data_IF_202672985622
#
_entry.id   IF_202672985622
#
_cell.length_a   1.000
_cell.length_b   1.000
_cell.length_c   1.000
_cell.angle_alpha   90.00
_cell.angle_beta   90.00
_cell.angle_gamma   90.00
#
_symmetry.space_group_name_H-M   'P 1'
#
loop_
_entity.id
_entity.type
_entity.pdbx_description
1 polymer ?
#
# COMPACT_ATOMS: atom_id res chain seq x y z
N UNK A 1 -4.86 -20.78 -18.29
CA UNK A 1 -5.09 -19.35 -18.06
C UNK A 1 -4.79 -18.68 -19.55
N UNK A 2 -4.49 -17.69 -19.94
CA UNK A 2 -3.89 -16.72 -20.95
C UNK A 2 -2.77 -16.45 -20.65
N UNK A 3 -1.19 -16.68 -21.57
CA UNK A 3 0.01 -16.60 -20.88
C UNK A 3 0.18 -15.11 -21.38
N UNK A 4 -0.61 -14.11 -21.38
CA UNK A 4 -0.44 -12.94 -21.62
C UNK A 4 -1.94 -11.97 -21.36
N UNK A 5 -1.71 -11.07 -20.48
CA UNK A 5 -3.12 -10.24 -20.19
C UNK A 5 -2.64 -8.91 -20.60
N UNK A 6 -3.66 -8.26 -21.05
CA UNK A 6 -3.70 -6.83 -21.36
C UNK A 6 -3.77 -5.74 -20.24
N UNK A 7 -3.85 -4.66 -20.41
CA UNK A 7 -3.86 -3.63 -19.05
C UNK A 7 -4.96 -3.37 -18.93
N UNK A 8 -6.08 -3.46 -19.43
CA UNK A 8 -7.60 -3.53 -19.55
C UNK A 8 -7.92 -4.90 -18.39
N UNK A 9 -7.30 -6.03 -18.88
CA UNK A 9 -7.53 -6.90 -18.15
C UNK A 9 -7.59 -7.03 -16.72
N UNK A 10 -5.95 -6.03 -16.44
CA UNK A 10 -5.61 -5.81 -15.37
C UNK A 10 -6.32 -4.68 -14.38
N UNK A 11 -6.57 -3.84 -15.37
CA UNK A 11 -6.98 -2.90 -14.37
C UNK A 11 -8.34 -3.44 -14.08
N UNK A 12 -9.36 -4.00 -14.63
CA UNK A 12 -10.65 -4.51 -14.22
C UNK A 12 -10.44 -5.49 -12.72
N UNK A 13 -9.55 -6.14 -13.18
CA UNK A 13 -8.91 -7.43 -12.19
C UNK A 13 -8.83 -7.11 -10.85
N UNK A 14 -7.99 -5.99 -10.25
CA UNK A 14 -7.21 -5.59 -10.04
C UNK A 14 -8.26 -3.87 -9.16
N UNK A 15 -9.10 -3.71 -9.81
CA UNK A 15 -10.02 -2.41 -9.45
C UNK A 15 -9.00 -1.36 -9.76
N UNK A 16 -8.14 -1.12 -10.24
CA UNK A 16 -7.02 0.35 -10.64
C UNK A 16 -7.37 0.88 -12.25
N UNK A 17 -7.07 2.14 -12.11
CA UNK A 17 -7.25 2.77 -13.28
C UNK A 17 -5.76 2.09 -14.07
N UNK A 18 -6.15 1.89 -15.45
CA UNK A 18 -4.65 2.11 -16.17
C UNK A 18 -3.89 2.89 -16.55
N UNK A 19 -4.02 4.30 -15.75
CA UNK A 19 -2.71 5.07 -15.23
C UNK A 19 -2.13 4.86 -14.42
N UNK A 20 -2.60 4.13 -13.49
CA UNK A 20 -1.63 3.77 -12.12
C UNK A 20 -0.78 2.30 -12.44
N UNK A 21 -1.44 1.40 -13.43
CA UNK A 21 -0.82 0.74 -14.12
C UNK A 21 0.51 1.40 -14.55
N UNK A 22 0.44 1.73 -15.34
CA UNK A 22 1.38 2.85 -16.46
C UNK A 22 2.35 3.52 -15.12
N UNK A 23 2.06 3.96 -14.57
CA UNK A 23 2.64 4.38 -13.33
C UNK A 23 3.70 3.58 -12.86
N UNK A 24 3.66 2.30 -12.14
CA UNK A 24 4.29 1.26 -11.67
C UNK A 24 4.99 0.34 -13.03
N UNK A 25 4.73 0.27 -14.47
CA UNK A 25 6.06 0.37 -15.57
C UNK A 25 6.88 1.51 -15.44
N UNK A 26 6.43 2.83 -15.59
CA UNK A 26 7.65 3.46 -15.23
C UNK A 26 8.70 3.22 -14.35
N UNK A 27 7.76 3.53 -12.90
CA UNK A 27 8.80 3.08 -11.80
C UNK A 27 9.52 1.66 -11.96
N UNK A 28 9.20 1.01 -12.86
CA UNK A 28 10.12 -0.19 -13.49
C UNK A 28 9.93 -1.65 -12.43
N UNK A 29 9.01 -1.63 -12.01
CA UNK A 29 8.20 -2.58 -11.25
C UNK A 29 7.48 -3.61 -12.34
N UNK A 30 7.19 -3.04 -13.38
CA UNK A 30 6.37 -4.30 -14.01
C UNK A 30 7.17 -4.44 -15.12
N UNK A 31 7.34 -5.20 -16.22
CA UNK A 31 7.88 -5.04 -17.21
C UNK A 31 6.80 -6.28 -18.33
N UNK A 32 5.94 -5.04 -18.77
CA UNK A 32 5.15 -5.65 -19.66
C UNK A 32 5.90 -6.11 -21.24
N UNK A 33 5.77 -7.03 -22.43
CA UNK A 33 6.39 -7.29 -23.31
C UNK A 33 5.69 -6.45 -24.72
N UNK A 34 6.02 -6.30 -25.73
CA UNK A 34 4.77 -6.02 -26.49
C UNK A 34 4.51 -6.62 -27.39
N UNK A 35 3.21 -6.91 -28.32
CA UNK A 35 2.80 -7.45 -29.07
C UNK A 35 2.25 -6.75 -30.06
N UNK A 36 3.07 -6.86 -31.01
CA UNK A 36 2.75 -5.37 -31.97
C UNK A 36 2.49 -4.03 -31.19
N UNK A 37 1.64 -3.28 -31.51
CA UNK A 37 1.03 -2.14 -30.53
C UNK A 37 0.53 -2.20 -29.51
N UNK A 38 0.45 -3.80 -28.82
CA UNK A 38 -0.26 -3.90 -27.65
C UNK A 38 1.06 -4.05 -26.65
N UNK A 39 0.65 -3.90 -25.17
CA UNK A 39 1.60 -4.06 -24.16
C UNK A 39 0.73 -5.39 -23.96
N UNK A 40 1.80 -6.32 -23.42
CA UNK A 40 0.95 -7.54 -22.60
C UNK A 40 1.72 -7.94 -21.37
N UNK A 41 1.38 -8.60 -20.04
CA UNK A 41 1.57 -8.43 -18.89
C UNK A 41 1.50 -10.00 -18.54
N UNK A 42 2.43 -10.81 -18.22
CA UNK A 42 2.66 -11.90 -17.74
C UNK A 42 1.91 -12.35 -16.49
N UNK A 43 2.09 -13.54 -16.32
CA UNK A 43 1.33 -14.04 -14.77
C UNK A 43 2.65 -13.37 -13.92
N UNK A 44 3.63 -13.48 -14.03
CA UNK A 44 4.83 -12.76 -12.96
C UNK A 44 4.39 -11.25 -12.51
N UNK A 45 4.09 -10.30 -14.00
CA UNK A 45 3.63 -8.82 -13.79
C UNK A 45 2.21 -8.73 -12.98
N UNK A 46 1.53 -10.07 -13.16
CA UNK A 46 0.16 -9.95 -12.19
C UNK A 46 0.26 -10.53 -11.03
N UNK A 47 1.32 -11.00 -10.71
CA UNK A 47 1.38 -10.97 -8.89
C UNK A 47 2.55 -10.41 -8.68
N UNK A 48 3.46 -9.68 -9.25
CA UNK A 48 3.97 -8.20 -8.73
C UNK A 48 2.85 -6.95 -8.82
N UNK A 49 2.07 -7.50 -9.57
CA UNK A 49 0.83 -6.26 -9.05
C UNK A 49 -0.13 -6.38 -8.07
N UNK A 50 -0.12 -7.97 -7.98
CA UNK A 50 -1.12 -7.96 -6.53
C UNK A 50 -0.16 -7.40 -5.52
N UNK A 51 0.96 -7.60 -5.45
CA UNK A 51 2.07 -7.53 -4.57
C UNK A 51 2.15 -5.94 -3.92
N UNK A 52 2.57 -5.32 -5.16
CA UNK A 52 2.51 -3.81 -4.87
C UNK A 52 1.13 -3.14 -4.27
N UNK A 53 -0.08 -3.74 -4.94
CA UNK A 53 -1.32 -3.21 -4.07
C UNK A 53 -1.55 -3.69 -3.10
N UNK A 54 -1.15 -4.85 -2.18
CA UNK A 54 -0.94 -5.47 -1.00
C UNK A 54 0.26 -4.63 -0.19
N UNK A 55 0.95 -4.01 -0.62
CA UNK A 55 2.26 -3.14 0.20
C UNK A 55 1.35 -2.35 0.06
N UNK A 56 0.94 -1.55 -0.48
CA UNK A 56 0.39 0.01 -0.37
C UNK A 56 -0.92 0.20 0.61
N UNK A 57 -1.26 -0.96 0.64
CA UNK A 57 -2.71 -1.16 1.52
C UNK A 57 -1.97 -1.38 3.05
N UNK A 58 -1.45 -2.08 3.41
CA UNK A 58 -0.42 -1.94 3.88
C UNK A 58 0.40 -0.75 4.58
N UNK A 59 0.84 0.48 3.75
CA UNK A 59 0.95 1.61 4.03
C UNK A 59 2.53 1.87 3.83
N UNK A 60 3.08 0.74 3.20
CA UNK A 60 4.93 0.88 2.57
C UNK A 60 4.41 1.70 0.85
N UNK A 61 5.46 2.83 1.41
CA UNK A 61 5.86 3.35 0.03
C UNK A 61 5.97 2.98 -0.71
N UNK A 62 6.21 3.25 -2.23
CA UNK A 62 6.65 2.40 -3.39
C UNK A 62 8.18 2.09 -3.43
N UNK A 63 9.11 2.92 -2.89
CA UNK A 63 10.06 2.35 -2.46
C UNK A 63 10.73 0.96 -1.95
N UNK A 64 9.96 1.13 -0.78
CA UNK A 64 10.15 -0.37 0.15
C UNK A 64 9.48 -1.50 -0.57
N UNK A 65 8.24 -0.92 -1.20
CA UNK A 65 7.77 -1.96 -2.17
C UNK A 65 8.66 -2.36 -3.36
N UNK A 66 9.37 -1.33 -3.68
CA UNK A 66 10.31 -1.85 -4.66
C UNK A 66 11.85 -2.63 -4.59
N UNK A 67 11.59 -2.35 -3.03
CA UNK A 67 13.30 -3.10 -2.34
C UNK A 67 12.44 -4.42 -2.27
N UNK A 68 11.30 -4.89 -1.61
CA UNK A 68 10.61 -6.19 -0.90
C UNK A 68 10.73 -6.69 -2.57
N UNK A 69 10.35 -6.42 -3.42
CA UNK A 69 10.05 -7.03 -4.81
C UNK A 69 11.30 -7.33 -5.12
N UNK A 70 12.08 -6.64 -5.49
CA UNK A 70 13.81 -7.29 -5.40
C UNK A 70 14.26 -7.94 -4.96
N UNK A 71 13.96 -7.77 -3.66
CA UNK A 71 14.44 -9.07 -2.81
C UNK A 71 14.16 -10.53 -3.47
N UNK A 72 12.81 -10.58 -3.96
CA UNK A 72 12.40 -11.59 -4.31
C UNK A 72 13.23 -12.04 -5.42
N UNK A 73 14.01 -11.30 -6.02
CA UNK A 73 14.40 -11.74 -7.21
C UNK A 73 16.34 -11.86 -7.13
N UNK A 74 16.76 -11.67 -5.47
CA UNK A 74 17.95 -11.90 -5.23
C UNK A 74 18.35 -12.97 -4.54
N UNK A 75 19.81 -13.38 -4.80
CA UNK A 75 20.49 -14.85 -4.12
C UNK A 75 20.14 -14.60 -2.43
N UNK A 76 19.86 -13.78 -1.64
CA UNK A 76 20.00 -14.47 -0.28
C UNK A 76 18.70 -15.53 -0.45
N UNK A 77 18.56 -16.49 0.31
CA UNK A 77 17.97 -17.51 0.22
C UNK A 77 16.59 -16.73 1.00
N UNK A 78 15.56 -17.68 0.55
CA UNK A 78 14.54 -17.62 0.76
C UNK A 78 14.04 -16.98 2.86
N UNK A 79 14.92 -17.43 3.28
CA UNK A 79 15.19 -17.16 5.01
C UNK A 79 14.79 -15.44 5.38
N UNK A 80 16.45 -14.88 4.79
CA UNK A 80 16.80 -13.71 4.71
C UNK A 80 16.12 -12.53 4.04
N UNK A 81 15.32 -13.18 3.05
CA UNK A 81 14.22 -12.00 2.67
C UNK A 81 13.02 -12.35 3.45
N UNK A 82 12.62 -13.19 3.94
CA UNK A 82 11.50 -13.20 5.11
C UNK A 82 11.61 -12.27 6.20
N UNK A 83 13.15 -12.79 6.37
CA UNK A 83 13.68 -11.79 7.69
C UNK A 83 13.37 -10.49 7.69
N UNK A 84 13.92 -9.58 6.41
CA UNK A 84 14.05 -8.07 6.39
C UNK A 84 12.27 -7.87 6.01
N UNK A 85 11.88 -8.72 5.46
CA UNK A 85 10.05 -8.35 5.22
C UNK A 85 9.03 -8.58 7.10
N UNK A 86 10.04 -9.21 7.77
CA UNK A 86 9.35 -9.27 9.12
C UNK A 86 9.81 -8.37 9.67
N UNK A 87 10.79 -7.57 9.61
CA UNK A 87 11.29 -6.36 10.57
C UNK A 87 10.87 -5.41 10.04
N UNK A 88 10.44 -4.88 8.06
CA UNK A 88 9.57 -3.87 8.01
C UNK A 88 8.20 -3.96 8.86
N UNK A 89 7.59 -5.54 8.33
CA UNK A 89 6.14 -5.26 8.96
C UNK A 89 6.36 -4.80 10.82
N UNK A 90 7.35 -5.52 11.79
CA UNK A 90 7.19 -4.88 12.84
C UNK A 90 7.04 -3.16 13.01
N UNK A 91 8.57 -2.73 12.24
CA UNK A 91 8.66 -1.43 12.05
C UNK A 91 7.70 -0.73 11.81
N UNK A 92 6.31 -0.68 10.72
CA UNK A 92 5.16 -0.18 10.66
C UNK A 92 4.14 -0.53 11.51
N UNK A 93 3.96 -1.55 12.30
CA UNK A 93 2.89 -1.88 12.91
C UNK A 93 3.20 -1.38 14.42
N UNK A 94 4.75 -1.27 14.97
CA UNK A 94 5.02 0.07 16.07
C UNK A 94 4.22 1.39 15.34
N UNK A 95 4.81 1.90 14.30
CA UNK A 95 4.41 3.10 13.86
C UNK A 95 3.17 3.15 13.98
N UNK A 96 2.06 2.14 13.75
CA UNK A 96 0.45 2.39 13.22
C UNK A 96 -0.02 2.39 15.18
N UNK A 97 0.50 1.87 15.86
CA UNK A 97 0.13 1.39 17.20
C UNK A 97 0.27 2.47 17.96
N UNK A 98 1.80 3.48 17.85
CA UNK A 98 1.47 5.05 18.06
C UNK A 98 0.69 5.73 17.98
N UNK A 99 0.48 5.97 16.45
CA UNK A 99 -0.10 6.31 15.79
C UNK A 99 -1.64 6.42 16.40
N UNK A 100 -1.95 5.17 16.51
CA UNK A 100 -3.56 5.20 17.18
C UNK A 100 -3.64 5.48 18.74
N UNK A 101 -2.65 5.22 19.41
CA UNK A 101 -2.47 5.81 20.89
C UNK A 101 -2.79 7.23 20.84
N UNK A 102 -1.65 7.88 19.87
CA UNK A 102 -1.79 9.31 19.87
C UNK A 102 -3.40 10.23 19.60
N UNK A 103 -3.63 9.59 18.77
CA UNK A 103 -5.11 9.65 18.13
C UNK A 103 -6.60 9.28 19.27
N UNK A 104 -6.34 8.63 19.89
CA UNK A 104 -6.72 8.16 21.11
C UNK A 104 -6.58 8.92 21.97
N UNK A 105 -5.45 9.32 22.67
CA UNK A 105 -5.22 10.82 23.33
C UNK A 105 -5.88 11.90 22.97
N UNK A 106 -5.59 12.46 21.23
CA UNK A 106 -6.42 13.33 21.00
C UNK A 106 -8.25 13.99 21.01
N UNK A 107 -8.44 12.37 21.08
CA UNK A 107 -9.86 12.30 20.81
C UNK A 107 -10.23 12.69 22.14
N UNK A 108 -10.13 12.12 23.49
CA UNK A 108 -10.07 12.39 24.65
C UNK A 108 -10.01 14.04 24.94
N UNK A 109 -9.06 14.44 24.23
CA UNK A 109 -8.60 16.22 24.69
C UNK A 109 -10.13 16.88 23.69
N UNK A 110 -10.15 16.33 22.67
CA UNK A 110 -11.50 17.18 22.09
C UNK A 110 -12.60 16.89 23.09
N UNK A 111 -13.05 15.96 23.09
CA UNK A 111 -14.37 15.35 23.85
C UNK A 111 -13.98 16.09 25.23
N UNK A 112 -13.33 16.49 25.86
CA UNK A 112 -13.31 17.31 27.49
C UNK A 112 -13.61 19.01 26.85
N UNK A 113 -12.74 19.16 25.78
CA UNK A 113 -13.30 20.83 25.42
C UNK A 113 -14.76 20.85 24.69
N UNK A 114 -15.31 19.90 24.24
CA UNK A 114 -16.76 19.81 23.45
C UNK A 114 -17.66 19.88 24.89
N UNK A 115 -17.28 19.21 25.61
CA UNK A 115 -18.14 19.38 26.95
C UNK A 115 -17.76 20.61 27.86
N UNK A 116 -17.08 21.23 27.84
CA UNK A 116 -17.03 22.47 28.62
C UNK A 116 -17.12 23.60 27.58
N UNK A 117 -17.34 23.35 25.90
CA UNK A 117 -17.89 24.39 25.61
C UNK A 117 -19.47 24.53 25.41
N UNK A 118 -20.31 22.92 25.54
CA UNK A 118 -21.90 22.94 25.71
C UNK A 118 -21.95 23.35 27.09
N UNK A 119 -21.35 23.17 28.30
CA UNK A 119 -22.24 23.41 29.61
C UNK A 119 -21.81 25.16 29.50
N UNK A 120 -20.71 25.92 29.11
CA UNK A 120 -20.93 27.80 29.06
C UNK A 120 -21.67 27.92 28.21
N UNK A 121 -22.13 27.31 26.83
CA UNK A 121 -23.15 27.78 26.30
C UNK A 121 -24.96 27.37 26.92
N UNK A 122 -24.91 26.58 28.28
CA UNK A 122 -26.16 25.87 28.34
C UNK A 122 -25.96 27.20 29.64
N UNK A 123 -25.19 27.47 30.01
CA UNK A 123 -25.03 28.90 31.13
C UNK A 123 -25.14 29.98 30.86
N UNK A 124 -25.15 30.21 29.49
CA UNK A 124 -25.21 31.63 28.96
C UNK A 124 -26.56 31.70 28.58
N UNK A 125 -27.30 30.72 28.14
CA UNK A 125 -28.82 30.32 28.11
C UNK A 125 -29.65 30.89 28.79
N UNK A 126 -29.28 30.58 30.09
CA UNK A 126 -29.95 30.39 31.15
C UNK A 126 -30.56 31.78 31.82
#
# INVERSE_FOLDING_TARGET
MPDSLTITDLSREFDITTRAIRFYEDEGLLHPRRRGRQRVYSSGDRVRLKLILRGKRLGFSLSEIADIIRLYHSEPGESAQLDYFLDRIAERRTMLLQQKEDIDITLGELDVVERQCRERLDNLRR
#
